data_IF_058375295673
#
_entry.id   IF_058375295673
#
_cell.length_a   1.000
_cell.length_b   1.000
_cell.length_c   1.000
_cell.angle_alpha   90.00
_cell.angle_beta   90.00
_cell.angle_gamma   90.00
#
_symmetry.space_group_name_H-M   'P 1'
#
loop_
_entity.id
_entity.type
_entity.pdbx_description
1 polymer ?
#
# COMPACT_ATOMS: atom_id res chain seq x y z
N UNK A 1 -1.53 -12.52 -6.52
CA UNK A 1 -0.32 -12.46 -7.10
C UNK A 1 0.76 -13.65 -5.95
N UNK A 2 0.77 -14.26 -6.88
CA UNK A 2 2.42 -15.67 -6.41
C UNK A 2 3.45 -14.72 -6.68
N UNK A 3 4.47 -14.33 -5.15
CA UNK A 3 5.57 -13.27 -5.38
C UNK A 3 5.30 -11.79 -4.89
N UNK A 4 4.81 -11.49 -3.81
CA UNK A 4 4.26 -10.21 -3.46
C UNK A 4 5.48 -9.71 -1.93
N UNK A 5 6.52 -10.48 -1.93
CA UNK A 5 7.43 -10.20 -1.52
C UNK A 5 8.60 -10.02 -2.36
N UNK A 6 9.78 -8.95 -1.73
CA UNK A 6 11.13 -8.25 -1.98
C UNK A 6 12.43 -8.77 -1.35
N UNK A 7 13.15 -8.71 -1.51
CA UNK A 7 14.37 -8.22 -0.88
C UNK A 7 14.82 -10.19 -0.33
N UNK A 8 15.84 -10.12 0.50
CA UNK A 8 16.42 -11.39 1.19
C UNK A 8 16.55 -10.96 3.03
N UNK A 9 17.65 -10.51 3.40
CA UNK A 9 17.89 -9.99 4.82
C UNK A 9 16.22 -8.86 5.54
N UNK A 10 16.38 -7.70 4.24
CA UNK A 10 15.58 -6.78 4.22
C UNK A 10 14.22 -7.13 3.30
N UNK A 11 13.32 -7.64 3.97
CA UNK A 11 12.11 -8.46 2.77
C UNK A 11 11.20 -7.04 3.40
N UNK A 12 9.96 -6.81 1.51
CA UNK A 12 8.96 -6.06 1.62
C UNK A 12 8.09 -7.15 1.22
N UNK A 13 6.66 -7.10 2.04
CA UNK A 13 5.83 -7.94 1.84
C UNK A 13 4.39 -7.15 1.44
N UNK A 14 4.31 -6.76 0.05
CA UNK A 14 2.62 -6.18 -0.17
C UNK A 14 1.51 -6.81 0.22
N UNK A 15 0.09 -5.70 0.38
CA UNK A 15 -0.72 -6.73 0.44
C UNK A 15 -2.14 -5.87 0.32
N UNK A 16 -3.52 -6.25 -0.07
CA UNK A 16 -4.42 -5.52 -0.40
C UNK A 16 -4.45 -5.22 -1.98
N UNK A 17 -5.88 -5.33 -2.15
CA UNK A 17 -6.30 -4.71 -3.62
C UNK A 17 -6.81 -3.26 -3.88
N UNK A 18 -6.99 -2.37 -4.44
CA UNK A 18 -7.30 -1.38 -4.99
C UNK A 18 -8.79 -1.20 -4.55
N UNK A 19 -9.57 -2.12 -4.84
CA UNK A 19 -11.57 -2.06 -4.20
C UNK A 19 -11.49 -2.70 -2.83
N UNK A 20 -10.23 -3.38 -1.83
CA UNK A 20 -10.33 -3.72 -0.94
C UNK A 20 -10.09 -2.41 0.15
N UNK A 21 -10.72 -2.86 1.51
CA UNK A 21 -10.70 -1.80 2.56
C UNK A 21 -9.42 -1.16 3.02
N UNK A 22 -8.19 -1.69 2.85
CA UNK A 22 -6.91 -0.98 2.70
C UNK A 22 -5.75 -1.56 2.12
N UNK A 23 -5.18 -0.90 2.10
CA UNK A 23 -3.49 -1.60 1.12
C UNK A 23 -2.39 -1.29 2.09
N UNK A 24 -1.47 -2.18 1.81
CA UNK A 24 -0.17 -1.70 2.70
C UNK A 24 0.74 -2.80 2.60
N UNK A 25 1.74 -2.71 3.40
CA UNK A 25 2.69 -4.02 3.48
C UNK A 25 3.57 -4.05 4.79
N UNK A 26 4.20 -5.38 4.90
CA UNK A 26 4.72 -5.65 5.90
C UNK A 26 6.62 -5.27 5.89
N UNK A 27 7.28 -4.86 6.29
CA UNK A 27 9.02 -4.58 6.01
C UNK A 27 9.30 -5.57 7.49
N UNK A 28 10.07 -6.56 6.84
CA UNK A 28 10.85 -7.25 7.81
C UNK A 28 12.52 -7.46 7.46
N UNK A 29 12.88 -7.65 8.87
CA UNK A 29 14.62 -7.46 8.74
C UNK A 29 15.21 -6.14 8.75
N UNK A 30 14.26 -5.41 9.23
CA UNK A 30 14.60 -3.71 9.56
C UNK A 30 15.40 -3.65 10.99
N UNK A 31 16.84 -3.52 11.16
CA UNK A 31 17.37 -3.63 12.36
C UNK A 31 17.02 -2.27 13.80
N UNK A 32 16.89 -2.51 15.09
CA UNK A 32 16.36 -1.78 16.14
C UNK A 32 16.82 -0.77 16.06
N UNK A 33 16.25 0.65 17.08
CA UNK A 33 16.34 1.80 17.25
C UNK A 33 16.86 2.93 15.98
N UNK A 34 16.33 2.31 14.88
CA UNK A 34 16.66 3.46 13.74
C UNK A 34 14.97 4.52 14.25
N UNK A 35 15.07 5.99 14.37
CA UNK A 35 14.15 6.68 14.34
C UNK A 35 13.08 6.40 13.04
N UNK A 36 11.42 6.46 13.50
CA UNK A 36 11.13 6.50 12.20
C UNK A 36 9.81 6.53 12.27
N UNK A 37 9.18 8.02 11.90
CA UNK A 37 8.42 8.12 12.21
C UNK A 37 6.73 8.21 11.20
N UNK A 38 5.90 8.41 11.28
CA UNK A 38 4.52 8.13 10.15
C UNK A 38 4.56 9.23 8.95
N UNK A 39 5.06 10.38 9.84
CA UNK A 39 5.04 11.39 8.76
C UNK A 39 6.70 11.53 7.83
N UNK A 40 7.32 11.01 8.47
CA UNK A 40 8.49 10.73 7.40
C UNK A 40 8.26 10.20 6.15
N UNK A 41 7.95 8.46 6.47
CA UNK A 41 6.85 8.31 4.90
C UNK A 41 6.12 9.09 4.32
N UNK A 42 4.56 9.91 5.28
CA UNK A 42 3.68 10.19 4.55
C UNK A 42 4.62 11.48 3.18
N UNK A 43 5.92 12.36 3.64
CA UNK A 43 6.27 12.77 2.70
C UNK A 43 6.20 12.23 1.31
N UNK A 44 6.81 10.89 1.40
CA UNK A 44 7.28 10.03 -0.24
C UNK A 44 6.01 9.89 -0.42
N UNK A 45 4.48 9.48 0.17
CA UNK A 45 3.31 9.11 -0.06
C UNK A 45 2.75 10.46 -1.33
N UNK A 46 3.07 11.35 -0.07
CA UNK A 46 2.01 13.16 -0.63
C UNK A 46 2.75 13.34 -2.12
N UNK A 47 4.09 12.63 -2.42
CA UNK A 47 4.97 12.92 -3.58
C UNK A 47 4.27 11.59 -5.06
N UNK A 48 3.82 10.55 -4.09
CA UNK A 48 3.37 10.22 -5.17
C UNK A 48 1.72 10.03 -5.02
N UNK A 49 0.89 10.42 -4.57
CA UNK A 49 -0.46 10.39 -4.35
C UNK A 49 -0.90 11.08 -6.04
N UNK A 50 -2.22 10.70 -6.42
CA UNK A 50 -2.39 11.40 -7.59
C UNK A 50 -3.32 12.55 -7.32
N UNK A 51 -3.81 13.34 -8.14
CA UNK A 51 -4.30 14.61 -7.79
C UNK A 51 -3.49 15.87 -7.82
N UNK A 52 -2.26 15.09 -8.52
CA UNK A 52 -1.37 16.42 -7.68
C UNK A 52 -0.79 17.19 -9.41
N UNK A 53 -1.87 16.74 -10.37
CA UNK A 53 -1.89 17.49 -11.57
C UNK A 53 -3.15 17.06 -12.61
N UNK A 54 -3.96 18.33 -13.04
CA UNK A 54 -5.26 18.50 -13.78
C UNK A 54 -4.98 17.14 -14.57
N UNK A 55 -4.23 16.57 -15.22
CA UNK A 55 -3.98 15.60 -16.25
C UNK A 55 -3.79 14.39 -15.78
N UNK A 56 -3.83 14.03 -14.26
CA UNK A 56 -4.03 12.92 -13.67
C UNK A 56 -5.41 12.46 -13.14
N UNK A 57 -5.91 11.55 -12.12
CA UNK A 57 -6.63 11.06 -11.79
C UNK A 57 -7.03 11.67 -10.81
N UNK A 58 -8.33 12.23 -10.36
CA UNK A 58 -9.05 13.25 -9.88
C UNK A 58 -9.53 12.46 -8.43
N UNK A 59 -9.26 11.16 -8.21
CA UNK A 59 -9.69 10.67 -6.67
C UNK A 59 -8.58 11.42 -5.84
N UNK A 60 -9.15 11.83 -4.59
CA UNK A 60 -8.61 12.23 -3.55
C UNK A 60 -8.38 11.62 -2.65
N UNK A 61 -7.45 10.84 -2.72
CA UNK A 61 -7.02 9.26 -1.76
C UNK A 61 -5.59 10.41 -1.19
N UNK A 62 -6.06 10.29 0.15
CA UNK A 62 -5.23 11.31 1.24
C UNK A 62 -3.74 10.32 1.14
N UNK A 63 -3.77 9.02 1.03
CA UNK A 63 -2.74 7.84 0.96
C UNK A 63 -2.27 7.77 2.67
N UNK A 64 -2.90 8.45 3.70
CA UNK A 64 -2.77 8.68 4.92
C UNK A 64 -2.46 6.71 5.58
N UNK A 65 -0.43 7.12 5.74
CA UNK A 65 -0.11 5.91 6.23
C UNK A 65 -0.43 5.65 8.22
N UNK A 66 -0.21 4.54 8.56
CA UNK A 66 -0.42 4.18 9.61
C UNK A 66 0.63 3.00 10.18
N UNK A 67 1.57 3.17 11.00
CA UNK A 67 2.36 2.40 11.24
C UNK A 67 1.72 1.37 12.45
N UNK A 68 1.46 0.00 12.21
CA UNK A 68 0.75 -0.55 13.15
C UNK A 68 1.62 -1.58 14.00
N UNK A 69 2.91 -1.82 13.70
CA UNK A 69 3.71 -2.75 14.12
C UNK A 69 4.99 -2.04 14.13
N UNK A 70 6.32 -3.09 15.36
CA UNK A 70 7.87 -2.61 14.49
C UNK A 70 8.12 -1.10 15.11
N UNK A 71 7.27 -0.68 15.69
CA UNK A 71 8.32 0.98 16.24
C UNK A 71 7.37 0.95 17.44
N UNK A 72 8.33 1.65 18.60
CA UNK A 72 8.09 1.71 20.01
C UNK A 72 8.96 3.06 20.14
N UNK A 73 8.14 3.76 20.90
CA UNK A 73 8.73 5.28 21.77
C UNK A 73 8.20 4.98 23.32
N UNK A 74 9.76 5.40 24.02
CA UNK A 74 9.67 5.55 25.55
C UNK A 74 10.81 6.78 25.59
N UNK A 75 10.35 7.25 27.07
CA UNK A 75 11.05 8.69 27.18
C UNK A 75 12.72 8.82 27.04
N UNK A 76 13.43 7.44 26.71
CA UNK A 76 14.67 6.96 27.08
C UNK A 76 14.67 7.42 25.35
N UNK A 77 14.08 7.25 24.18
CA UNK A 77 14.42 7.29 22.52
C UNK A 77 14.16 8.57 22.29
N UNK A 78 13.99 9.43 22.51
CA UNK A 78 13.37 10.71 21.85
C UNK A 78 12.29 11.03 21.04
N UNK A 79 11.86 9.63 20.95
CA UNK A 79 10.69 9.70 19.60
C UNK A 79 10.60 7.96 19.00
N UNK A 80 9.54 7.90 18.15
CA UNK A 80 9.19 6.23 17.50
C UNK A 80 11.00 5.78 17.40
N UNK A 81 10.97 4.69 17.77
CA UNK A 81 12.57 3.88 16.91
C UNK A 81 11.88 2.48 16.56
N UNK A 82 12.11 1.76 15.99
CA UNK A 82 12.30 0.31 15.46
C UNK A 82 12.34 -0.32 16.23
N UNK A 83 11.56 -1.76 16.30
CA UNK A 83 11.92 -2.49 17.62
C UNK A 83 13.05 -3.80 17.33
N UNK A 84 13.21 -3.81 15.69
CA UNK A 84 13.77 -5.37 15.26
C UNK A 84 12.76 -6.47 14.63
N UNK A 85 11.47 -6.10 15.18
CA UNK A 85 10.27 -6.88 14.90
C UNK A 85 10.14 -6.23 13.06
N UNK A 86 8.86 -7.23 12.58
CA UNK A 86 8.37 -6.73 11.49
C UNK A 86 7.49 -5.37 11.24
N UNK A 87 7.55 -4.72 10.77
CA UNK A 87 6.99 -3.18 11.01
C UNK A 87 5.66 -3.18 9.24
N UNK A 88 4.87 -2.83 10.06
CA UNK A 88 3.35 -3.19 9.10
C UNK A 88 2.57 -1.82 9.30
N UNK A 89 2.85 -1.11 7.55
CA UNK A 89 2.35 -0.24 7.31
C UNK A 89 0.80 -0.62 6.51
N UNK A 90 0.05 0.30 6.67
CA UNK A 90 -1.62 0.60 6.61
C UNK A 90 -1.95 1.60 5.87
N UNK A 91 -2.58 1.53 4.91
CA UNK A 91 -3.45 2.66 3.99
C UNK A 91 -4.53 2.41 4.09
N UNK A 92 -5.79 3.40 4.47
CA UNK A 92 -7.09 3.27 4.02
C UNK A 92 -7.24 3.64 2.48
N UNK A 93 -7.76 3.02 2.17
CA UNK A 93 -9.46 3.26 0.79
C UNK A 93 -10.01 4.09 1.13
N UNK A 94 -10.02 5.39 1.12
CA UNK A 94 -11.13 6.07 1.44
C UNK A 94 -12.57 6.56 0.09
N UNK A 95 -11.64 6.62 -1.03
CA UNK A 95 -12.84 6.74 -2.11
C UNK A 95 -13.02 5.66 -3.21
N UNK A 96 -13.18 4.26 -2.73
CA UNK A 96 -13.30 2.90 -3.25
C UNK A 96 -14.85 3.78 -4.14
N UNK A 97 -14.92 3.70 -5.73
CA UNK A 97 -16.23 3.81 -6.15
C UNK A 97 -15.84 2.73 -7.09
N UNK A 98 -16.94 1.59 -6.35
CA UNK A 98 -17.10 0.72 -6.86
C UNK A 98 -18.28 0.29 -7.95
N UNK A 99 -18.88 1.69 -8.04
CA UNK A 99 -19.73 2.43 -9.28
C UNK A 99 -19.48 2.22 -10.41
N UNK A 100 -18.15 3.18 -10.39
CA UNK A 100 -17.68 3.36 -11.52
C UNK A 100 -17.00 2.26 -12.63
N UNK A 101 -17.29 0.92 -12.23
CA UNK A 101 -16.14 -0.17 -13.09
C UNK A 101 -17.35 -1.13 -13.19
N UNK A 102 -18.99 -1.31 -12.97
CA UNK A 102 -19.81 -2.44 -13.25
C UNK A 102 -19.82 -2.14 -14.88
N UNK A 103 -19.12 -1.37 -15.99
CA UNK A 103 -19.17 -1.72 -17.25
C UNK A 103 -18.17 -2.27 -18.09
N UNK A 104 -17.09 -1.75 -17.06
CA UNK A 104 -15.80 -2.98 -16.90
C UNK A 104 -16.10 -4.09 -16.84
N UNK A 105 -17.00 -4.91 -16.17
CA UNK A 105 -17.26 -6.00 -15.61
C UNK A 105 -16.77 -7.03 -16.97
N UNK A 106 -17.72 -6.77 -17.97
CA UNK A 106 -18.19 -7.95 -19.17
C UNK A 106 -17.22 -7.33 -19.86
N UNK A 107 -16.01 -6.51 -20.07
CA UNK A 107 -15.40 -6.04 -21.10
C UNK A 107 -13.43 -6.77 -20.36
N UNK A 108 -12.73 -7.10 -21.40
CA UNK A 108 -11.51 -7.30 -21.66
C UNK A 108 -10.70 -5.39 -22.09
N UNK A 109 -10.14 -4.76 -21.34
CA UNK A 109 -9.31 -3.68 -21.19
C UNK A 109 -8.50 -3.65 -22.22
N UNK A 110 -7.71 -3.09 -23.37
CA UNK A 110 -6.78 -3.41 -24.31
C UNK A 110 -5.46 -3.10 -23.93
N UNK A 111 -4.88 -4.02 -23.40
CA UNK A 111 -3.46 -2.91 -22.47
C UNK A 111 -3.20 -3.28 -21.18
N UNK A 112 -4.41 -3.63 -20.29
CA UNK A 112 -4.85 -3.92 -19.20
C UNK A 112 -4.71 -5.59 -18.88
N UNK A 113 -4.43 -6.50 -17.50
CA UNK A 113 -4.13 -7.54 -16.63
C UNK A 113 -5.45 -8.09 -16.97
N UNK A 114 -6.59 -7.67 -17.20
CA UNK A 114 -7.93 -7.82 -17.44
C UNK A 114 -8.10 -9.60 -18.10
N UNK A 115 -7.64 -9.65 -18.77
CA UNK A 115 -8.13 -11.53 -19.34
C UNK A 115 -6.44 -12.18 -18.93
N UNK A 116 -5.29 -11.76 -18.48
CA UNK A 116 -4.47 -12.67 -18.23
C UNK A 116 -5.00 -13.10 -16.74
N UNK A 117 -5.72 -12.35 -15.80
CA UNK A 117 -5.64 -12.60 -15.05
C UNK A 117 -6.49 -13.61 -14.34
N UNK A 118 -7.87 -13.21 -15.24
CA UNK A 118 -9.29 -14.36 -14.94
C UNK A 118 -8.39 -15.75 -15.65
N UNK A 119 -7.92 -15.96 -17.04
CA UNK A 119 -7.07 -16.97 -17.65
C UNK A 119 -6.48 -17.35 -16.92
N UNK A 120 -5.72 -16.70 -15.82
CA UNK A 120 -4.99 -17.62 -14.77
C UNK A 120 -5.94 -18.03 -13.32
N UNK A 121 -6.75 -17.00 -12.83
CA UNK A 121 -6.77 -17.64 -11.42
C UNK A 121 -8.64 -18.01 -11.63
N UNK A 122 -9.20 -17.45 -12.44
CA UNK A 122 -10.50 -17.88 -12.99
C UNK A 122 -11.35 -16.85 -12.38
N UNK A 123 -10.89 -16.02 -11.46
CA UNK A 123 -11.95 -14.79 -11.19
C UNK A 123 -10.73 -13.20 -11.31
N UNK A 124 -11.50 -12.40 -11.20
CA UNK A 124 -11.01 -10.71 -11.51
C UNK A 124 -12.09 -9.69 -11.10
N UNK A 125 -11.10 -9.28 -10.02
CA UNK A 125 -11.73 -7.58 -9.58
C UNK A 125 -11.86 -6.86 -11.15
N UNK A 126 -12.98 -6.41 -10.91
CA UNK A 126 -13.35 -5.07 -11.87
C UNK A 126 -13.49 -4.20 -11.28
#
# INVERSE_FOLDING_TARGET
MSHNTFGHLFRVTSFGESHGPAIGCIVDGCPPNIPLRAEEIQLFLDKRRPGQSRFTTQRQEPDQVKIMSGVFEDERTGGPVTTGTPIMLMIENVDQRSKDYSDIRDTFRPGHADFTYQAKYGIRDY
#
